data_IF_819632991869
#
_entry.id   IF_819632991869
#
_cell.length_a   1.000
_cell.length_b   1.000
_cell.length_c   1.000
_cell.angle_alpha   90.00
_cell.angle_beta   90.00
_cell.angle_gamma   90.00
#
_symmetry.space_group_name_H-M   'P 1'
#
loop_
_entity.id
_entity.type
_entity.pdbx_description
1 polymer ?
#
# COMPACT_ATOMS: atom_id res chain seq x y z
N UNK A 1 -31.04 -15.39 6.88
CA UNK A 1 -29.76 -15.21 7.86
C UNK A 1 -29.63 -13.72 7.96
N UNK A 2 -29.96 -13.53 8.79
CA UNK A 2 -29.92 -11.18 9.21
C UNK A 2 -28.40 -11.23 9.04
N UNK A 3 -28.85 -9.79 8.36
CA UNK A 3 -27.22 -9.31 8.06
C UNK A 3 -26.74 -8.60 8.98
N UNK A 4 -25.17 -9.27 9.11
CA UNK A 4 -24.62 -8.51 10.48
C UNK A 4 -24.60 -7.37 10.96
N UNK A 5 -25.13 -6.20 10.50
CA UNK A 5 -24.88 -4.74 10.62
C UNK A 5 -25.35 -4.06 11.36
N UNK A 6 -27.19 -4.32 12.35
CA UNK A 6 -27.05 -4.18 13.01
C UNK A 6 -27.30 -4.78 14.68
N UNK A 7 -26.02 -4.27 15.44
CA UNK A 7 -26.38 -4.33 16.46
C UNK A 7 -24.69 -3.36 17.39
N UNK A 8 -25.18 -2.12 17.20
CA UNK A 8 -24.72 -0.88 17.69
C UNK A 8 -23.97 -1.43 19.11
N UNK A 9 -22.72 -1.28 18.85
CA UNK A 9 -21.44 -1.55 20.49
C UNK A 9 -20.69 -2.59 19.78
N UNK A 10 -20.73 -3.58 18.58
CA UNK A 10 -19.45 -4.44 18.55
C UNK A 10 -18.64 -3.85 17.74
N UNK A 11 -18.59 -2.80 16.63
CA UNK A 11 -18.06 -2.42 16.11
C UNK A 11 -17.08 -0.96 17.09
N UNK A 12 -17.68 -0.51 17.64
CA UNK A 12 -16.37 0.78 18.79
C UNK A 12 -15.51 -0.50 19.81
N UNK A 13 -16.28 -1.50 19.93
CA UNK A 13 -15.42 -2.58 20.97
C UNK A 13 -14.67 -3.23 20.26
N UNK A 14 -14.61 -3.79 19.05
CA UNK A 14 -13.43 -4.20 17.95
C UNK A 14 -12.47 -2.74 17.68
N UNK A 15 -13.10 -1.26 17.20
CA UNK A 15 -11.91 -0.25 17.02
C UNK A 15 -11.29 0.24 18.70
N UNK A 16 -12.10 -0.27 19.65
CA UNK A 16 -11.30 0.15 20.90
C UNK A 16 -10.37 -1.23 21.17
N UNK A 17 -10.32 -2.20 21.04
CA UNK A 17 -9.41 -3.06 21.16
C UNK A 17 -8.39 -3.42 19.83
N UNK A 18 -8.89 -3.42 18.66
CA UNK A 18 -7.66 -2.60 17.83
C UNK A 18 -6.79 -1.78 17.96
N UNK A 19 -7.60 -0.47 18.26
CA UNK A 19 -6.33 1.01 18.74
C UNK A 19 -5.61 0.26 19.83
N UNK A 20 -6.02 -0.05 21.11
CA UNK A 20 -5.28 -0.46 22.26
C UNK A 20 -4.54 -1.60 21.87
N UNK A 21 -4.22 -2.57 20.72
CA UNK A 21 -3.57 -3.23 20.71
C UNK A 21 -2.46 -3.12 19.92
N UNK A 22 -2.28 -1.99 18.95
CA UNK A 22 -1.41 -1.47 18.50
C UNK A 22 -0.49 -0.85 19.46
N UNK A 23 -1.31 -0.03 20.37
CA UNK A 23 -0.57 0.54 21.64
C UNK A 23 0.54 -0.07 22.98
N UNK A 24 0.15 -1.21 22.60
CA UNK A 24 1.21 -2.39 23.52
C UNK A 24 1.76 -3.19 22.78
N UNK A 25 2.05 -2.79 21.46
CA UNK A 25 3.17 -3.64 20.72
C UNK A 25 4.32 -2.99 20.44
N UNK A 26 4.41 -1.67 20.17
CA UNK A 26 5.33 -0.88 20.25
C UNK A 26 5.84 -0.99 21.57
N UNK A 27 6.03 -1.78 21.86
CA UNK A 27 6.71 -1.86 22.90
C UNK A 27 8.52 -1.01 23.33
N UNK A 28 9.14 -0.77 22.62
CA UNK A 28 10.35 0.43 21.92
C UNK A 28 9.61 1.44 21.10
N UNK A 29 9.58 2.58 21.64
CA UNK A 29 9.25 3.96 20.74
C UNK A 29 9.87 3.76 19.34
N UNK A 30 9.14 4.66 18.40
CA UNK A 30 9.56 4.43 17.66
C UNK A 30 10.60 5.28 17.28
N UNK A 31 10.96 6.48 18.21
CA UNK A 31 12.28 7.11 18.48
C UNK A 31 13.49 6.20 18.60
N UNK A 32 13.02 5.43 19.37
CA UNK A 32 14.23 3.84 19.27
C UNK A 32 14.70 3.11 18.06
N UNK A 33 14.43 3.06 17.38
CA UNK A 33 14.43 2.67 15.77
C UNK A 33 15.44 3.62 15.06
N UNK A 34 15.49 5.04 15.61
CA UNK A 34 16.67 5.76 14.88
C UNK A 34 18.46 5.92 15.77
N UNK A 35 18.40 4.96 16.05
CA UNK A 35 19.32 5.31 16.83
C UNK A 35 20.75 5.63 16.59
N UNK A 36 20.73 4.84 14.94
CA UNK A 36 22.33 5.03 14.18
C UNK A 36 22.34 4.02 13.08
N UNK A 37 21.22 3.75 12.81
CA UNK A 37 21.11 3.11 11.00
C UNK A 37 20.70 3.90 9.87
N UNK A 38 21.38 3.73 9.10
CA UNK A 38 21.02 4.03 7.54
C UNK A 38 19.76 3.37 6.93
N UNK A 39 18.42 3.05 7.98
CA UNK A 39 17.79 2.25 7.66
C UNK A 39 16.46 2.78 7.44
N UNK A 40 15.76 2.30 6.15
CA UNK A 40 14.46 3.01 6.13
C UNK A 40 13.30 1.91 6.62
N UNK A 41 12.40 2.57 7.61
CA UNK A 41 11.55 1.53 8.07
C UNK A 41 9.77 2.00 7.14
N UNK A 42 9.54 1.02 6.61
CA UNK A 42 8.53 0.74 5.57
C UNK A 42 7.33 0.34 6.07
N UNK A 43 6.06 1.40 6.37
CA UNK A 43 5.20 0.48 7.25
C UNK A 43 3.95 0.41 5.99
N UNK A 44 2.59 -0.27 6.13
CA UNK A 44 1.44 -0.52 5.43
C UNK A 44 0.41 1.14 5.51
N UNK A 45 -0.16 1.69 4.69
CA UNK A 45 -0.88 3.12 4.56
C UNK A 45 -2.51 2.49 5.51
N UNK A 46 -2.82 1.46 5.64
CA UNK A 46 -3.76 1.12 5.85
C UNK A 46 -4.01 1.18 7.83
N UNK A 47 -2.82 0.70 8.04
CA UNK A 47 -2.00 0.62 9.19
C UNK A 47 -2.52 2.38 10.21
N UNK A 48 -2.88 3.17 9.34
CA UNK A 48 -2.74 4.74 10.12
C UNK A 48 -3.98 4.74 9.67
N UNK A 49 -5.09 4.45 9.19
CA UNK A 49 -6.37 5.10 8.75
C UNK A 49 -7.19 5.24 9.87
N UNK A 50 -6.94 4.59 10.69
CA UNK A 50 -7.79 4.96 12.34
C UNK A 50 -6.90 5.50 13.12
N UNK A 51 -5.71 5.93 13.23
CA UNK A 51 -4.64 6.31 13.69
C UNK A 51 -4.88 7.51 13.87
N UNK A 52 -5.00 8.36 15.17
CA UNK A 52 -4.85 9.61 15.54
C UNK A 52 -4.06 10.35 14.75
N UNK A 53 -4.16 11.62 14.04
CA UNK A 53 -3.10 12.29 13.53
C UNK A 53 -2.41 13.02 14.82
N UNK A 54 -3.14 13.48 15.60
CA UNK A 54 -2.40 14.38 16.94
C UNK A 54 -1.49 13.35 17.26
N UNK A 55 -0.92 11.89 17.29
CA UNK A 55 -0.38 11.20 17.77
C UNK A 55 0.26 11.02 16.46
N UNK A 56 0.05 10.58 15.29
CA UNK A 56 1.66 10.80 14.21
C UNK A 56 2.28 11.98 14.29
N UNK A 57 1.77 13.62 14.83
CA UNK A 57 2.58 14.81 14.88
C UNK A 57 3.03 14.51 16.59
N UNK A 58 2.73 14.33 17.10
CA UNK A 58 3.61 14.56 18.32
C UNK A 58 4.36 13.36 18.55
N UNK A 59 4.41 12.02 17.93
CA UNK A 59 5.68 11.15 17.62
C UNK A 59 6.19 11.50 16.70
N UNK A 60 6.31 12.15 16.28
CA UNK A 60 6.53 12.58 14.68
C UNK A 60 6.62 11.45 13.43
N UNK A 61 6.25 10.33 13.57
CA UNK A 61 5.99 9.26 13.20
C UNK A 61 6.74 9.35 11.91
N UNK A 62 5.71 10.10 10.82
CA UNK A 62 6.55 10.54 9.35
C UNK A 62 8.07 11.12 9.42
N UNK A 63 8.88 11.16 10.43
CA UNK A 63 10.47 11.57 10.19
C UNK A 63 10.87 9.97 10.29
N UNK A 64 10.05 9.12 10.62
CA UNK A 64 10.94 8.13 10.62
C UNK A 64 10.38 6.83 9.76
N UNK A 65 9.00 6.88 9.48
CA UNK A 65 8.30 5.97 8.71
C UNK A 65 8.09 6.85 7.45
N UNK A 66 8.22 5.70 6.37
CA UNK A 66 7.64 5.84 5.24
C UNK A 66 6.46 4.85 4.60
N UNK A 67 5.24 5.70 4.05
CA UNK A 67 4.24 4.48 3.74
C UNK A 67 4.20 4.24 3.12
N UNK A 68 3.75 2.95 2.76
CA UNK A 68 3.42 2.05 1.82
C UNK A 68 2.05 1.80 1.32
N UNK A 69 1.53 2.40 0.03
CA UNK A 69 0.06 2.66 -0.40
C UNK A 69 -0.02 1.47 -1.32
N UNK A 70 -0.96 0.62 -0.69
CA UNK A 70 -1.14 -0.11 -1.24
C UNK A 70 -2.47 -0.74 -2.36
N UNK A 71 -3.06 -0.56 -3.33
CA UNK A 71 -4.39 -1.00 -4.00
C UNK A 71 -4.07 -1.47 -5.04
N UNK A 72 -4.93 -2.90 -5.16
CA UNK A 72 -4.68 -3.77 -6.42
C UNK A 72 -5.74 -3.45 -7.14
N UNK A 73 -6.86 -3.05 -7.36
CA UNK A 73 -7.69 -2.92 -8.76
C UNK A 73 -7.21 -2.08 -9.36
N UNK A 74 -7.76 -2.43 -10.71
CA UNK A 74 -7.33 -1.27 -11.74
C UNK A 74 -7.33 -0.33 -11.86
N UNK A 75 -8.43 0.44 -11.45
CA UNK A 75 -8.46 2.13 -11.14
C UNK A 75 -8.25 2.97 -10.14
N UNK A 76 -7.48 1.74 -9.56
CA UNK A 76 -6.78 2.45 -7.51
C UNK A 76 -8.50 3.36 -7.03
N UNK A 77 -9.49 2.54 -7.18
CA UNK A 77 -10.70 3.46 -6.22
C UNK A 77 -11.03 3.55 -5.32
N UNK A 78 -9.89 2.45 -4.47
CA UNK A 78 -10.06 3.02 -3.18
C UNK A 78 -9.23 3.67 -2.75
N UNK A 79 -8.45 4.69 -3.11
CA UNK A 79 -7.83 5.53 -2.68
C UNK A 79 -7.63 6.91 -3.84
N UNK A 80 -8.57 7.73 -3.37
CA UNK A 80 -9.01 8.93 -4.16
C UNK A 80 -8.21 10.11 -3.56
N UNK A 81 -8.11 10.76 -4.87
CA UNK A 81 -6.81 11.48 -5.09
C UNK A 81 -6.96 12.52 -3.74
N UNK A 82 -7.72 12.82 -2.30
CA UNK A 82 -7.55 13.73 -1.52
C UNK A 82 -6.87 12.72 -0.19
N UNK A 83 -6.68 11.36 0.02
CA UNK A 83 -6.43 10.56 0.61
C UNK A 83 -5.27 10.58 0.87
N UNK A 84 -4.35 10.50 -0.99
CA UNK A 84 -2.53 10.41 -1.09
C UNK A 84 -2.33 11.64 -0.29
N UNK A 85 -3.38 13.16 -0.93
CA UNK A 85 -2.32 14.85 0.06
C UNK A 85 -2.33 14.58 1.21
N UNK A 86 -3.89 13.97 2.00
CA UNK A 86 -3.51 13.65 3.21
C UNK A 86 -2.28 12.74 3.87
N UNK A 87 -1.95 12.02 3.13
CA UNK A 87 -1.13 11.15 3.90
C UNK A 87 0.39 11.78 3.54
N UNK A 88 0.33 12.62 2.62
CA UNK A 88 1.70 13.07 2.07
C UNK A 88 2.10 14.18 3.01
N UNK A 89 0.89 14.78 3.85
CA UNK A 89 1.00 15.99 5.03
C UNK A 89 1.13 15.18 6.11
N UNK A 90 1.66 13.94 6.80
CA UNK A 90 1.61 13.50 7.83
C UNK A 90 3.07 12.67 7.40
N UNK A 91 3.30 11.98 6.37
CA UNK A 91 4.75 10.99 5.87
C UNK A 91 4.79 11.76 4.40
N UNK A 92 6.02 12.92 4.56
CA UNK A 92 6.78 13.17 3.07
C UNK A 92 7.10 12.34 2.45
N UNK A 93 7.44 11.08 2.64
CA UNK A 93 7.77 10.16 1.71
C UNK A 93 7.17 8.93 1.72
N UNK A 94 6.33 8.36 0.22
CA UNK A 94 5.29 7.10 0.42
C UNK A 94 6.06 6.25 -1.11
N UNK A 95 5.63 5.36 -1.01
CA UNK A 95 5.52 4.38 -1.63
C UNK A 95 4.63 3.70 -2.29
N UNK A 96 4.42 3.54 -3.92
CA UNK A 96 3.54 2.58 -4.02
C UNK A 96 3.61 1.49 -4.14
N UNK A 97 2.56 0.14 -3.93
CA UNK A 97 2.64 -0.74 -3.94
C UNK A 97 1.45 -1.33 -5.04
N UNK A 98 2.02 -2.36 -5.93
CA UNK A 98 1.13 -3.18 -6.94
C UNK A 98 1.27 -4.70 -6.43
N UNK A 99 0.81 -5.04 -7.28
CA UNK A 99 0.59 -7.16 -6.89
C UNK A 99 1.01 -7.30 -8.39
N UNK A 100 1.76 -8.56 -8.56
CA UNK A 100 1.56 -9.17 -9.29
C UNK A 100 0.90 -11.17 -9.56
N UNK A 101 0.59 -11.14 -8.26
CA UNK A 101 -0.27 -12.27 -8.00
C UNK A 101 -0.77 -11.80 -6.89
N UNK A 102 -2.08 -13.02 -6.82
CA UNK A 102 -2.87 -13.22 -5.30
C UNK A 102 -3.39 -12.09 -4.77
N UNK A 103 -3.53 -11.46 -5.26
CA UNK A 103 -4.75 -9.75 -5.04
C UNK A 103 -5.68 -9.48 -5.67
N UNK A 104 -6.31 -10.76 -6.77
CA UNK A 104 -7.53 -10.47 -7.79
C UNK A 104 -8.63 -11.36 -6.59
N UNK A 105 -8.43 -12.50 -6.83
CA UNK A 105 -9.34 -13.74 -5.65
C UNK A 105 -8.75 -14.86 -5.05
N UNK A 106 -9.46 -15.03 -3.94
CA UNK A 106 -8.63 -15.82 -2.63
C UNK A 106 -8.49 -17.09 -2.87
N UNK A 107 -8.69 -17.66 -3.76
CA UNK A 107 -8.91 -19.15 -4.65
C UNK A 107 -8.15 -19.28 -6.03
N UNK A 108 -7.79 -17.98 -6.38
CA UNK A 108 -7.37 -17.66 -7.89
C UNK A 108 -6.08 -19.27 -7.76
N UNK A 109 -6.21 -20.09 -9.37
CA UNK A 109 -5.30 -20.93 -9.63
C UNK A 109 -4.35 -20.45 -10.56
N UNK A 110 -5.04 -19.37 -11.41
CA UNK A 110 -4.23 -18.67 -12.15
C UNK A 110 -3.75 -17.18 -12.13
N UNK A 111 -2.44 -16.32 -12.95
CA UNK A 111 -2.58 -15.03 -12.43
C UNK A 111 -3.58 -14.50 -13.57
N UNK A 112 -4.27 -12.84 -12.53
CA UNK A 112 -5.07 -12.40 -13.76
C UNK A 112 -3.82 -11.60 -14.16
N UNK A 113 -3.19 -11.64 -15.10
CA UNK A 113 -1.70 -10.77 -15.98
C UNK A 113 -2.20 -9.43 -16.06
N UNK A 114 -3.60 -9.60 -17.09
CA UNK A 114 -4.05 -8.22 -17.41
C UNK A 114 -4.27 -7.27 -16.23
N UNK A 115 -4.85 -7.66 -15.62
CA UNK A 115 -5.94 -6.99 -14.00
C UNK A 115 -3.83 -6.15 -13.74
N UNK A 116 -3.09 -7.08 -13.52
CA UNK A 116 -2.42 -6.90 -12.70
C UNK A 116 -1.20 -5.89 -13.28
N UNK A 117 -1.00 -5.71 -14.74
CA UNK A 117 -0.22 -5.04 -15.96
C UNK A 117 -1.17 -3.40 -15.47
N UNK A 118 -2.77 -3.56 -16.05
CA UNK A 118 -3.74 -2.15 -15.64
C UNK A 118 -3.67 -1.70 -14.63
N UNK A 119 -3.12 -2.41 -13.27
CA UNK A 119 -2.85 -2.17 -11.94
C UNK A 119 -1.29 -0.90 -12.05
N UNK A 120 -0.47 -1.51 -12.19
CA UNK A 120 1.16 -1.25 -12.19
C UNK A 120 1.07 -0.18 -13.29
N UNK A 121 0.65 0.24 -14.46
CA UNK A 121 0.45 1.33 -15.50
C UNK A 121 -0.51 2.29 -14.52
N UNK A 122 -0.97 1.69 -13.98
CA UNK A 122 -2.29 2.83 -13.04
C UNK A 122 -1.84 3.50 -12.11
N UNK A 123 -1.26 2.92 -11.51
CA UNK A 123 0.16 3.45 -10.31
C UNK A 123 1.46 4.60 -10.88
N UNK A 124 1.84 3.97 -11.81
CA UNK A 124 2.83 4.54 -12.45
C UNK A 124 2.44 5.78 -12.93
N UNK A 125 1.05 6.19 -14.03
CA UNK A 125 0.14 7.20 -14.08
C UNK A 125 -0.52 8.24 -12.87
N UNK A 126 -0.53 7.48 -11.59
CA UNK A 126 -1.05 8.15 -10.76
C UNK A 126 0.48 9.39 -10.20
N UNK A 127 1.56 8.21 -10.01
CA UNK A 127 2.66 8.83 -9.31
C UNK A 127 2.97 9.86 -9.92
N UNK A 128 3.13 9.81 -11.48
CA UNK A 128 3.55 10.88 -11.92
C UNK A 128 2.66 12.22 -12.33
N UNK A 129 1.14 11.62 -11.94
CA UNK A 129 0.68 13.33 -12.00
C UNK A 129 0.05 13.51 -10.53
N UNK A 130 0.72 12.85 -9.12
CA UNK A 130 0.77 12.92 -7.64
C UNK A 130 2.26 14.41 -8.06
N UNK A 131 3.12 13.89 -8.51
CA UNK A 131 4.83 14.24 -8.86
C UNK A 131 4.60 15.92 -9.25
N UNK A 132 3.57 15.86 -10.46
CA UNK A 132 3.53 17.21 -11.01
C UNK A 132 2.63 18.15 -10.62
N UNK A 133 1.50 17.69 -9.85
CA UNK A 133 0.73 18.13 -9.05
C UNK A 133 1.07 18.76 -7.76
N UNK A 134 1.55 17.97 -6.74
CA UNK A 134 2.07 18.65 -5.92
C UNK A 134 3.32 18.56 -5.56
N UNK A 135 3.78 19.67 -5.17
CA UNK A 135 5.04 19.63 -4.30
C UNK A 135 5.51 18.71 -3.22
N UNK A 136 4.81 19.07 -2.11
CA UNK A 136 4.63 18.37 -0.90
C UNK A 136 4.64 16.49 -1.15
N UNK A 137 3.90 16.28 -2.50
CA UNK A 137 4.45 14.29 -2.10
C UNK A 137 5.41 13.71 -2.78
N UNK A 138 6.55 13.39 -2.22
CA UNK A 138 7.72 12.45 -3.02
C UNK A 138 7.13 11.19 -2.83
N UNK A 139 7.10 10.24 -3.91
CA UNK A 139 7.06 8.55 -4.39
C UNK A 139 8.50 8.59 -4.79
N UNK A 140 8.84 7.29 -3.33
CA UNK A 140 9.98 7.06 -3.96
C UNK A 140 10.18 5.61 -4.99
N UNK A 141 8.97 5.38 -4.76
CA UNK A 141 9.16 3.74 -5.90
C UNK A 141 8.12 3.06 -5.56
N UNK A 142 7.65 2.54 -6.69
CA UNK A 142 6.50 1.28 -6.78
C UNK A 142 7.03 -0.22 -6.19
N UNK A 143 6.67 -0.55 -5.30
CA UNK A 143 7.03 -2.09 -5.01
C UNK A 143 5.85 -3.24 -5.74
N UNK A 144 6.45 -4.22 -6.26
CA UNK A 144 5.55 -5.29 -6.89
C UNK A 144 5.42 -6.20 -5.82
N UNK A 145 4.26 -6.76 -5.31
CA UNK A 145 3.88 -8.02 -4.13
C UNK A 145 3.56 -8.94 -5.19
N UNK A 146 3.34 -10.16 -3.93
CA UNK A 146 2.99 -11.61 -4.52
C UNK A 146 2.55 -12.16 -3.41
N UNK A 147 1.60 -12.13 -3.09
CA UNK A 147 1.02 -12.37 -2.05
C UNK A 147 0.68 -13.86 -2.08
N UNK A 148 0.41 -14.91 -0.89
CA UNK A 148 0.76 -16.27 -0.57
C UNK A 148 -0.87 -16.77 -0.75
N UNK A 149 -1.60 -15.83 0.02
CA UNK A 149 -3.60 -16.10 0.89
C UNK A 149 -3.91 -14.64 1.05
N UNK A 150 -4.87 -14.64 1.69
CA UNK A 150 -5.74 -13.42 1.76
C UNK A 150 -5.65 -13.12 3.69
N UNK A 151 -6.11 -14.82 4.19
CA UNK A 151 -5.72 -14.68 5.44
C UNK A 151 -5.39 -16.04 5.64
N UNK A 152 -4.89 -16.06 7.52
CA UNK A 152 -4.25 -17.18 7.90
C UNK A 152 -4.76 -18.43 6.97
N UNK A 153 -5.75 -19.03 7.26
CA UNK A 153 -6.52 -20.15 7.10
C UNK A 153 -7.22 -20.63 5.68
N UNK A 154 -6.92 -20.12 4.95
CA UNK A 154 -7.24 -19.23 3.41
C UNK A 154 -6.64 -20.63 2.68
N UNK A 155 -6.84 -20.75 1.45
CA UNK A 155 -6.07 -21.66 0.41
C UNK A 155 -4.78 -20.41 0.05
N UNK A 156 -4.02 -21.80 -0.77
CA UNK A 156 -2.63 -20.64 -1.33
C UNK A 156 -3.37 -20.24 -3.07
N UNK A 157 -3.25 -18.90 -3.12
CA UNK A 157 -3.66 -18.30 -4.16
C UNK A 157 -2.61 -18.21 -5.57
N UNK A 158 -2.63 -18.60 -6.77
CA UNK A 158 -1.85 -17.85 -7.38
C UNK A 158 0.13 -18.60 -7.28
N UNK A 159 0.18 -19.68 -7.27
CA UNK A 159 1.37 -20.18 -7.51
C UNK A 159 2.42 -19.82 -8.18
N UNK A 160 3.89 -19.39 -7.27
CA UNK A 160 4.57 -18.73 -8.06
C UNK A 160 4.88 -19.37 -9.50
N UNK A 161 4.64 -20.59 -9.87
CA UNK A 161 5.03 -20.94 -11.36
C UNK A 161 3.78 -19.97 -12.28
N UNK A 162 2.61 -20.07 -11.88
CA UNK A 162 1.35 -19.21 -12.57
C UNK A 162 1.65 -18.03 -12.61
N UNK A 163 2.24 -17.44 -11.30
CA UNK A 163 2.58 -15.88 -11.26
C UNK A 163 3.79 -15.60 -12.25
N UNK A 164 4.88 -16.16 -12.16
CA UNK A 164 5.96 -16.06 -13.09
C UNK A 164 5.97 -15.03 -14.35
N UNK A 165 4.73 -15.07 -15.05
CA UNK A 165 4.59 -14.30 -16.47
C UNK A 165 4.24 -13.24 -16.21
N UNK A 166 3.69 -13.07 -15.23
CA UNK A 166 3.24 -11.31 -14.71
C UNK A 166 4.20 -11.01 -13.80
N UNK A 167 4.72 -11.78 -12.91
CA UNK A 167 6.08 -11.05 -12.14
C UNK A 167 6.96 -10.21 -13.28
N UNK A 168 7.15 -10.96 -14.49
CA UNK A 168 8.37 -10.70 -15.35
C UNK A 168 7.90 -9.32 -15.68
N UNK A 169 6.33 -9.48 -16.52
CA UNK A 169 6.08 -8.28 -16.69
C UNK A 169 5.73 -7.14 -15.84
N UNK A 170 5.07 -7.31 -14.94
CA UNK A 170 4.82 -5.79 -13.74
C UNK A 170 6.12 -5.55 -13.73
N UNK A 171 7.48 -6.07 -13.48
CA UNK A 171 8.86 -5.98 -13.11
C UNK A 171 9.50 -5.04 -14.56
N UNK A 172 9.27 -5.32 -15.75
CA UNK A 172 9.36 -4.78 -16.85
C UNK A 172 8.70 -3.20 -16.78
N UNK A 173 7.29 -3.22 -16.60
CA UNK A 173 6.97 -2.00 -16.36
C UNK A 173 7.41 -0.99 -15.62
N UNK A 174 7.35 -1.52 -14.57
CA UNK A 174 8.19 -0.65 -13.64
C UNK A 174 9.58 -0.31 -13.69
N UNK A 175 10.18 -1.16 -13.83
CA UNK A 175 11.99 -0.56 -15.06
C UNK A 175 11.31 0.23 -16.18
N UNK A 176 10.77 0.39 -16.66
CA UNK A 176 10.27 1.71 -17.82
C UNK A 176 9.52 2.88 -17.28
N UNK A 177 8.73 2.46 -15.87
CA UNK A 177 7.93 3.87 -15.63
C UNK A 177 9.37 4.30 -14.36
N UNK A 178 10.47 4.10 -13.73
CA UNK A 178 11.16 4.77 -13.53
C UNK A 178 12.52 5.23 -14.07
N UNK A 179 12.34 4.69 -15.60
CA UNK A 179 13.40 6.10 -16.57
C UNK A 179 12.55 7.22 -17.12
N UNK A 180 13.04 8.07 -16.22
CA UNK A 180 12.52 9.56 -16.61
C UNK A 180 12.19 10.17 -17.91
N UNK A 181 12.92 9.15 -18.58
CA UNK A 181 12.89 9.12 -20.43
C UNK A 181 11.73 9.08 -20.78
N UNK A 182 10.81 8.19 -20.17
CA UNK A 182 9.78 7.49 -20.75
C UNK A 182 8.63 8.30 -19.86
N UNK A 183 9.12 9.44 -19.29
CA UNK A 183 7.52 10.32 -18.67
C UNK A 183 6.39 10.59 -19.72
N UNK A 184 7.61 11.34 -20.80
CA UNK A 184 6.95 11.85 -21.75
C UNK A 184 6.00 10.26 -23.09
N UNK A 185 6.37 9.42 -22.48
CA UNK A 185 6.08 7.81 -23.74
C UNK A 185 4.01 8.34 -22.87
N UNK A 186 3.11 8.18 -23.78
CA UNK A 186 1.93 8.06 -23.40
C UNK A 186 1.99 6.07 -23.04
N UNK A 187 1.73 5.99 -22.24
CA UNK A 187 1.43 4.48 -21.67
C UNK A 187 -0.38 4.13 -22.10
N UNK A 188 -0.16 4.16 -23.20
CA UNK A 188 -1.46 3.47 -23.79
C UNK A 188 -2.10 2.27 -23.33
#
# INVERSE_FOLDING_TARGET
>A
MYPPDEMPGLSDFSEKLRSARMEPQIKKPISSLRNDSSERILAWHDMFKKFPEAKIKHNKMGDVLELVIWEYSETLATMPHHSFLYMGQLFPKLWASSAFKCADFPAATFANVQLYETNSLNWLRKMRDLRTKSKELSFEGLIITGWSRYDHMASLCELLPTGTPSMVLNTQIALIGAVRKYDKISIE
#
